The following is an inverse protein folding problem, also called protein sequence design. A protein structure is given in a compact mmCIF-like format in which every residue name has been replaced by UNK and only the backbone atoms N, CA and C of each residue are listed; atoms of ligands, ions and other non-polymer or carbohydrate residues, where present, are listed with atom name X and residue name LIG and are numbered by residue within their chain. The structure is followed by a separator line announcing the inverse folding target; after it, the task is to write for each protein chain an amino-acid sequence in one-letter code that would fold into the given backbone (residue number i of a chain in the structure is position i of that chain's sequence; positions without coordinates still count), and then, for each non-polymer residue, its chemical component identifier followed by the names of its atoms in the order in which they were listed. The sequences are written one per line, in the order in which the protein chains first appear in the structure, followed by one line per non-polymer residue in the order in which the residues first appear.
data_IF_256605787322
#
_entry.id   IF_256605787322
#
_cell.length_a   1.000
_cell.length_b   1.000
_cell.length_c   1.000
_cell.angle_alpha   90.00
_cell.angle_beta   90.00
_cell.angle_gamma   90.00
#
_symmetry.space_group_name_H-M   'P 1'
#
loop_
_entity.id
_entity.type
_entity.pdbx_description
1 polymer ?
#
# COMPACT_ATOMS: atom_id res chain seq x y z
N UNK A 1 -0.21 27.65 38.51
CA UNK A 1 -0.14 26.48 37.35
C UNK A 1 -0.74 26.76 35.74
N UNK A 2 -1.53 27.58 35.65
CA UNK A 2 -2.25 27.47 34.29
C UNK A 2 -1.15 27.72 33.23
N UNK A 3 -0.34 28.34 33.24
CA UNK A 3 0.51 29.24 32.24
C UNK A 3 1.64 27.99 32.17
N UNK A 4 1.58 26.88 33.19
CA UNK A 4 3.00 25.60 32.79
C UNK A 4 1.91 24.57 31.89
N UNK A 5 0.93 24.26 32.14
CA UNK A 5 -0.05 23.61 31.74
C UNK A 5 0.00 23.78 30.34
N UNK A 6 -0.19 24.81 30.25
CA UNK A 6 -0.94 25.88 28.83
C UNK A 6 0.85 25.30 27.92
N UNK A 7 2.02 25.75 28.62
CA UNK A 7 3.23 25.89 27.71
C UNK A 7 3.76 24.25 27.49
N UNK A 8 3.19 23.02 28.41
CA UNK A 8 3.49 21.57 28.48
C UNK A 8 2.45 21.21 27.34
N UNK A 9 1.57 21.81 27.14
CA UNK A 9 0.66 21.35 26.33
C UNK A 9 0.86 22.08 24.60
N UNK A 10 1.64 23.21 24.80
CA UNK A 10 2.00 23.94 23.17
C UNK A 10 3.40 22.77 22.52
N UNK A 11 3.91 22.70 23.81
CA UNK A 11 5.57 21.68 23.72
C UNK A 11 4.87 20.37 23.10
N UNK A 12 4.17 19.84 23.72
CA UNK A 12 3.88 18.36 23.25
C UNK A 12 3.23 18.57 21.65
N UNK A 13 2.18 19.57 21.65
CA UNK A 13 1.72 19.73 20.26
C UNK A 13 2.44 19.43 19.37
N UNK A 14 3.56 20.85 19.26
CA UNK A 14 4.52 21.35 18.69
C UNK A 14 5.47 19.67 18.28
N UNK A 15 6.00 18.86 19.10
CA UNK A 15 6.69 17.70 19.28
C UNK A 15 5.81 16.52 18.42
N UNK A 16 3.96 16.69 18.31
CA UNK A 16 3.80 15.51 17.57
C UNK A 16 3.67 16.16 16.27
N UNK A 17 3.41 17.68 15.89
CA UNK A 17 3.22 18.10 14.49
C UNK A 17 4.52 17.50 13.96
N UNK A 18 5.70 18.07 14.39
CA UNK A 18 7.15 17.20 13.82
C UNK A 18 6.99 16.06 14.00
N UNK A 19 6.57 15.25 14.65
CA UNK A 19 6.70 13.30 13.74
C UNK A 19 5.87 13.68 12.73
N UNK A 20 4.64 14.52 12.85
CA UNK A 20 3.64 14.11 11.82
C UNK A 20 4.58 14.46 10.19
N UNK A 21 4.68 15.56 10.45
CA UNK A 21 5.63 16.39 9.05
C UNK A 21 7.18 15.54 8.86
N UNK A 22 7.49 14.69 9.52
CA UNK A 22 8.68 14.09 9.17
C UNK A 22 8.09 12.53 8.49
N UNK A 23 7.11 12.18 9.45
CA UNK A 23 6.69 10.73 8.64
C UNK A 23 6.06 11.18 7.34
N UNK A 24 4.82 12.16 6.87
CA UNK A 24 4.91 12.58 5.68
C UNK A 24 5.61 12.86 4.80
N UNK A 25 6.43 13.87 5.47
CA UNK A 25 7.86 13.78 4.46
C UNK A 25 8.47 12.56 3.70
N UNK A 26 8.81 11.94 4.84
CA UNK A 26 9.34 10.45 4.80
C UNK A 26 8.61 9.61 3.47
N UNK A 27 7.34 9.55 4.20
CA UNK A 27 6.26 8.76 2.63
C UNK A 27 6.78 9.31 1.66
N UNK A 28 6.76 10.79 1.28
CA UNK A 28 6.83 11.44 0.01
C UNK A 28 7.94 10.95 -0.50
N UNK A 29 9.57 11.31 0.33
CA UNK A 29 10.60 11.03 -0.40
C UNK A 29 10.85 9.05 -0.73
N UNK A 30 10.27 8.57 0.38
CA UNK A 30 9.99 7.48 0.08
C UNK A 30 9.18 7.00 -1.29
N UNK A 31 8.14 7.17 -1.33
CA UNK A 31 7.19 6.92 -2.73
C UNK A 31 7.79 7.71 -4.02
N UNK A 32 8.43 8.40 -3.79
CA UNK A 32 9.16 8.94 -5.08
C UNK A 32 10.59 8.24 -5.38
N UNK A 33 10.83 7.62 -4.61
CA UNK A 33 12.08 6.75 -5.46
C UNK A 33 11.52 5.61 -5.22
N UNK A 34 10.52 5.06 -5.12
CA UNK A 34 9.73 3.89 -5.83
C UNK A 34 9.19 4.03 -6.78
N UNK A 35 8.92 5.52 -7.13
CA UNK A 35 7.72 5.92 -8.32
C UNK A 35 8.49 4.80 -10.00
N UNK A 36 9.69 4.40 -10.00
CA UNK A 36 9.48 3.86 -11.38
C UNK A 36 9.69 2.51 -11.17
N UNK A 37 9.74 1.51 -9.96
CA UNK A 37 9.46 0.80 -10.18
C UNK A 37 7.68 0.36 -10.21
N UNK A 38 7.03 0.83 -9.60
CA UNK A 38 5.35 1.35 -9.50
C UNK A 38 5.28 1.41 -10.39
N UNK A 39 5.30 2.19 -11.59
CA UNK A 39 4.98 2.37 -13.08
C UNK A 39 5.72 1.48 -13.83
N UNK A 40 6.93 1.08 -13.97
CA UNK A 40 7.33 -0.04 -14.63
C UNK A 40 6.11 -1.62 -14.32
N UNK A 41 5.67 -2.11 -13.18
CA UNK A 41 4.60 -2.89 -12.61
C UNK A 41 3.32 -2.77 -13.20
N UNK A 42 2.68 -1.40 -13.09
CA UNK A 42 1.59 -0.61 -13.55
C UNK A 42 1.48 -0.84 -15.03
N UNK A 43 2.56 -0.66 -16.61
CA UNK A 43 2.63 -0.45 -17.43
C UNK A 43 3.32 -1.95 -17.89
N UNK A 44 3.34 -3.09 -17.09
CA UNK A 44 3.42 -4.10 -17.93
C UNK A 44 2.14 -4.95 -17.64
N UNK A 45 1.81 -4.55 -16.40
CA UNK A 45 -0.06 -5.14 -16.07
C UNK A 45 -0.71 -4.70 -16.93
N UNK A 46 -0.55 -3.46 -17.60
CA UNK A 46 -1.50 -3.19 -18.70
C UNK A 46 -1.92 -3.59 -20.29
N UNK A 47 0.11 -4.17 -20.41
CA UNK A 47 -0.04 -4.80 -21.30
C UNK A 47 0.19 -6.01 -21.41
N UNK A 48 -0.35 -7.28 -20.44
CA UNK A 48 -0.21 -8.19 -20.45
C UNK A 48 0.85 -9.15 -20.84
N UNK A 49 2.12 -8.47 -20.52
CA UNK A 49 3.48 -9.62 -20.87
C UNK A 49 3.30 -10.06 -22.43
N UNK A 50 3.03 -8.32 -23.06
CA UNK A 50 4.58 -8.23 -24.44
C UNK A 50 5.52 -7.48 -24.16
N UNK A 51 6.72 -8.34 -23.82
CA UNK A 51 8.16 -8.35 -24.04
C UNK A 51 8.62 -8.42 -22.57
N UNK A 52 9.75 -8.18 -23.01
CA UNK A 52 10.87 -8.61 -21.62
C UNK A 52 10.87 -7.24 -20.58
N UNK A 53 11.07 -7.01 -19.28
CA UNK A 53 11.37 -5.97 -18.46
C UNK A 53 11.82 -4.86 -18.85
N UNK A 54 12.99 -5.35 -19.77
CA UNK A 54 14.67 -4.96 -19.54
C UNK A 54 14.06 -3.76 -21.89
N UNK A 55 13.36 -4.34 -21.75
CA UNK A 55 12.41 -4.06 -23.51
C UNK A 55 11.60 -2.70 -23.17
N UNK A 56 10.99 -2.74 -22.21
CA UNK A 56 9.85 -2.05 -21.39
C UNK A 56 10.89 -0.55 -20.68
N UNK A 57 12.23 -1.20 -20.18
CA UNK A 57 12.95 0.05 -19.45
C UNK A 57 13.30 0.89 -20.64
N UNK A 58 14.11 0.17 -21.72
CA UNK A 58 14.82 0.70 -22.62
C UNK A 58 13.68 1.69 -23.87
N UNK A 59 12.84 1.30 -24.03
CA UNK A 59 11.20 1.95 -24.49
C UNK A 59 11.10 3.04 -23.65
N UNK A 60 10.73 2.94 -22.53
CA UNK A 60 10.21 4.37 -21.62
C UNK A 60 11.42 5.19 -21.47
N UNK A 61 12.49 4.57 -21.67
CA UNK A 61 13.77 5.31 -21.53
C UNK A 61 14.52 6.22 -23.41
N UNK A 62 13.33 5.43 -24.16
CA UNK A 62 13.59 6.07 -25.18
C UNK A 62 12.32 7.01 -25.80
N UNK A 63 11.67 6.64 -25.45
CA UNK A 63 10.04 7.73 -25.76
C UNK A 63 9.44 8.38 -24.88
N UNK A 64 10.01 8.86 -23.68
CA UNK A 64 9.81 9.29 -22.56
C UNK A 64 10.59 10.77 -21.76
N UNK A 65 12.08 9.91 -21.91
CA UNK A 65 13.45 10.02 -21.43
C UNK A 65 13.34 9.87 -19.84
N UNK A 66 14.25 10.18 -19.03
CA UNK A 66 14.35 9.52 -17.72
C UNK A 66 13.43 9.87 -16.91
N UNK A 67 12.59 11.23 -17.14
CA UNK A 67 11.28 12.09 -16.60
C UNK A 67 10.26 10.93 -16.68
N UNK A 68 10.51 10.03 -17.65
CA UNK A 68 9.20 9.15 -18.03
C UNK A 68 8.88 7.95 -16.48
N UNK A 69 10.16 7.85 -16.23
CA UNK A 69 9.63 6.54 -14.96
C UNK A 69 9.44 7.75 -13.60
N UNK A 70 9.25 8.67 -13.63
CA UNK A 70 8.28 9.57 -12.44
C UNK A 70 6.92 9.85 -12.64
N UNK A 71 6.16 9.57 -14.48
CA UNK A 71 5.12 9.74 -14.84
C UNK A 71 3.86 9.43 -13.70
N UNK A 72 3.00 10.39 -13.13
CA UNK A 72 2.12 9.62 -12.21
C UNK A 72 2.09 9.36 -10.98
N UNK A 73 3.95 9.80 -10.43
CA UNK A 73 4.13 9.75 -9.23
C UNK A 73 3.19 11.22 -8.38
N UNK A 74 3.04 12.26 -8.92
CA UNK A 74 2.19 13.04 -8.22
C UNK A 74 0.91 12.57 -7.62
N UNK A 75 -0.12 12.06 -8.57
CA UNK A 75 -1.04 11.07 -8.86
C UNK A 75 -0.81 9.67 -7.31
N UNK A 76 0.55 8.66 -7.26
CA UNK A 76 0.76 8.28 -6.33
C UNK A 76 0.71 8.84 -4.61
N UNK A 77 1.29 9.83 -4.64
CA UNK A 77 1.77 10.55 -3.89
C UNK A 77 -0.03 11.03 -3.13
N UNK A 78 -0.29 11.31 -4.05
CA UNK A 78 -1.84 12.10 -3.98
C UNK A 78 -3.33 11.20 -3.28
N UNK A 79 -2.59 10.02 -3.62
CA UNK A 79 -3.56 9.01 -3.69
C UNK A 79 -3.38 9.11 -2.33
N UNK A 80 -1.90 8.40 -1.64
CA UNK A 80 -1.94 7.39 -0.52
C UNK A 80 -1.66 8.17 0.63
N UNK A 81 -1.76 9.72 0.57
CA UNK A 81 -2.18 10.68 1.56
C UNK A 81 -3.46 10.16 1.87
N UNK A 82 -4.89 10.39 1.16
CA UNK A 82 -5.77 10.32 1.87
C UNK A 82 -6.50 9.28 2.35
N UNK A 83 -5.48 8.25 1.61
CA UNK A 83 -6.15 6.50 2.14
C UNK A 83 -5.58 6.48 3.04
N UNK A 84 -4.55 6.68 3.48
CA UNK A 84 -4.35 6.95 5.12
C UNK A 84 -4.72 7.27 5.52
N UNK A 85 -5.26 8.20 5.53
CA UNK A 85 -5.76 9.32 6.52
C UNK A 85 -7.34 9.36 6.73
N UNK A 86 -7.88 8.82 5.87
CA UNK A 86 -9.43 7.94 5.85
C UNK A 86 -9.09 6.85 6.55
N UNK A 87 -8.55 5.82 6.27
CA UNK A 87 -8.56 4.55 6.87
C UNK A 87 -8.29 4.82 8.66
N UNK A 88 -7.15 5.89 8.73
CA UNK A 88 -7.09 5.80 10.36
C UNK A 88 -8.10 6.77 11.05
N UNK A 89 -9.00 7.56 10.13
CA UNK A 89 -9.65 8.41 10.65
C UNK A 89 -11.25 7.28 11.20
N UNK A 90 -11.29 6.71 9.79
CA UNK A 90 -12.28 5.55 9.76
C UNK A 90 -12.35 4.41 10.97
N UNK A 91 -11.00 3.94 10.96
CA UNK A 91 -10.36 2.80 12.00
C UNK A 91 -10.63 3.58 13.49
N UNK A 92 -11.00 4.83 13.73
CA UNK A 92 -10.67 5.33 15.14
C UNK A 92 -12.48 5.49 15.54
N UNK A 93 -13.03 5.97 14.24
CA UNK A 93 -14.47 6.00 14.59
C UNK A 93 -15.23 4.65 14.85
N UNK A 94 -14.93 3.50 13.99
CA UNK A 94 -15.21 1.93 14.21
C UNK A 94 -14.97 1.92 15.38
N UNK A 95 -13.86 1.63 15.73
CA UNK A 95 -13.08 1.35 17.11
C UNK A 95 -14.09 1.84 18.19
N UNK A 96 -14.35 3.36 18.45
CA UNK A 96 -15.43 3.66 19.11
C UNK A 96 -16.47 3.46 19.36
N UNK A 97 -17.14 3.31 18.41
CA UNK A 97 -18.45 2.70 18.34
C UNK A 97 -18.56 1.45 18.48
N UNK A 98 -17.98 0.26 18.17
CA UNK A 98 -17.74 -1.08 18.80
C UNK A 98 -17.48 -1.19 20.38
N UNK A 99 -16.15 -0.18 20.58
CA UNK A 99 -16.39 -0.03 22.17
C UNK A 99 -17.40 0.44 22.94
N UNK A 100 -18.64 1.60 22.66
CA UNK A 100 -19.56 1.79 22.88
C UNK A 100 -20.87 1.08 22.87
N UNK A 101 -20.60 -0.38 21.72
CA UNK A 101 -21.65 -0.74 22.13
C UNK A 101 -21.57 -2.19 22.60
N UNK A 102 -20.13 -2.43 22.92
CA UNK A 102 -19.71 -3.62 23.84
C UNK A 102 -19.48 -3.26 25.33
N UNK A 103 -19.70 -2.11 25.73
CA UNK A 103 -19.46 -1.60 27.26
C UNK A 103 -18.16 -1.93 27.83
N UNK A 104 -17.36 -2.04 27.09
CA UNK A 104 -16.16 -2.06 27.45
C UNK A 104 -14.83 -1.16 27.34
N UNK A 105 -14.00 -1.27 28.26
CA UNK A 105 -13.23 0.13 27.95
C UNK A 105 -12.05 -0.37 27.40
N UNK A 106 -11.84 -1.58 26.66
CA UNK A 106 -10.96 -1.60 25.58
C UNK A 106 -11.53 -2.46 25.04
N UNK A 107 -11.36 -2.39 23.27
CA UNK A 107 -11.81 -3.20 22.19
C UNK A 107 -11.35 -4.61 22.47
N UNK A 108 -11.83 -5.01 22.27
CA UNK A 108 -11.33 -7.19 22.11
C UNK A 108 -10.88 -6.98 20.70
N UNK A 109 -9.88 -7.92 20.85
CA UNK A 109 -8.58 -8.42 19.54
C UNK A 109 -9.97 -8.67 18.02
N UNK A 110 -11.51 -9.41 18.40
CA UNK A 110 -11.92 -9.40 17.20
C UNK A 110 -12.70 -7.99 16.66
N UNK A 111 -13.54 -6.85 17.96
CA UNK A 111 -13.88 -5.89 17.35
C UNK A 111 -12.53 -5.11 17.05
N UNK A 112 -11.15 -4.75 17.32
CA UNK A 112 -10.33 -4.21 16.40
C UNK A 112 -10.19 -4.86 14.92
N UNK A 113 -10.18 -5.92 14.95
CA UNK A 113 -9.88 -6.82 13.39
C UNK A 113 -11.40 -6.12 12.39
N UNK A 114 -12.82 -6.17 13.15
CA UNK A 114 -13.97 -5.72 12.36
C UNK A 114 -14.00 -4.14 11.96
N UNK A 115 -13.25 -3.77 13.00
CA UNK A 115 -12.92 -1.86 12.88
C UNK A 115 -11.92 -1.79 11.99
N UNK A 116 -10.52 -2.74 11.78
CA UNK A 116 -9.91 -2.71 10.98
C UNK A 116 -10.69 -2.86 9.09
N UNK A 117 -11.02 -3.92 9.24
CA UNK A 117 -11.95 -4.83 7.90
C UNK A 117 -12.53 -3.24 7.35
N UNK A 118 -13.27 -2.75 8.36
CA UNK A 118 -14.29 -1.66 8.09
C UNK A 118 -13.80 -0.35 7.13
N UNK A 119 -12.84 0.36 7.95
CA UNK A 119 -12.32 1.08 7.60
C UNK A 119 -11.49 1.13 6.34
N UNK A 120 -10.97 -0.42 6.05
CA UNK A 120 -9.93 -0.59 4.55
C UNK A 120 -11.01 -0.52 3.51
N UNK A 121 -12.54 -0.90 3.77
CA UNK A 121 -13.43 -1.29 2.98
C UNK A 121 -13.50 0.74 2.64
N UNK A 122 -13.89 1.51 3.43
CA UNK A 122 -14.64 2.40 3.65
C UNK A 122 -13.21 3.17 2.88
N UNK A 123 -11.91 2.64 3.73
CA UNK A 123 -10.87 3.81 2.59
C UNK A 123 -11.03 3.43 1.10
N UNK A 124 -10.94 2.48 1.01
CA UNK A 124 -11.33 1.54 -1.02
C UNK A 124 -12.59 2.65 -1.15
N UNK A 125 -13.72 2.74 -0.93
CA UNK A 125 -14.73 3.03 -1.58
C UNK A 125 -14.56 4.73 -1.81
N UNK A 126 -14.19 5.44 -1.29
CA UNK A 126 -13.55 6.86 -1.17
C UNK A 126 -12.60 7.04 -1.85
N UNK A 127 -11.27 6.49 -1.83
CA UNK A 127 -10.39 6.75 -2.86
C UNK A 127 -10.08 5.75 -4.35
N UNK A 128 -11.24 4.94 -4.62
CA UNK A 128 -11.41 3.86 -5.46
C UNK A 128 -11.47 4.89 -7.22
N UNK A 129 -12.41 5.85 -7.12
CA UNK A 129 -12.10 6.89 -7.93
C UNK A 129 -10.93 7.45 -8.23
N UNK A 130 -10.18 7.82 -7.23
CA UNK A 130 -8.55 8.10 -7.71
C UNK A 130 -7.74 6.87 -8.09
N UNK A 131 -8.07 6.05 -7.74
CA UNK A 131 -6.71 5.05 -8.15
C UNK A 131 -7.60 4.51 -9.72
N UNK A 132 -8.82 4.66 -9.73
CA UNK A 132 -9.22 4.62 -11.49
C UNK A 132 -8.45 5.48 -12.54
N UNK A 133 -8.59 6.66 -11.93
CA UNK A 133 -8.03 7.58 -12.76
C UNK A 133 -6.79 7.57 -12.94
N UNK A 134 -6.06 7.30 -11.67
CA UNK A 134 -4.24 6.88 -12.31
C UNK A 134 -4.19 5.77 -13.28
N UNK A 135 -4.68 4.70 -12.86
CA UNK A 135 -4.99 3.56 -14.17
C UNK A 135 -4.92 4.17 -15.37
N UNK A 136 -6.17 4.24 -16.04
CA UNK A 136 -6.18 5.07 -17.33
C UNK A 136 -5.13 6.37 -17.43
N UNK A 137 -4.53 7.81 -16.64
CA UNK A 137 -3.89 8.27 -16.86
C UNK A 137 -2.33 7.54 -17.31
N UNK A 138 -2.20 6.67 -16.69
CA UNK A 138 -0.20 5.67 -16.78
C UNK A 138 -0.95 4.77 -17.84
N UNK A 139 -2.17 4.74 -18.42
CA UNK A 139 -2.14 3.55 -19.98
C UNK A 139 -1.68 4.33 -20.71
N UNK A 140 -1.56 3.48 -22.23
CA UNK A 140 -1.52 3.90 -23.49
C UNK A 140 -2.15 5.03 -23.49
N UNK A 141 -2.35 6.10 -23.84
CA UNK A 141 -3.15 7.18 -25.12
C UNK A 141 -3.89 8.13 -23.58
N UNK A 142 -3.66 7.87 -21.92
CA UNK A 142 -3.74 8.60 -20.97
C UNK A 142 -3.09 10.27 -21.01
N UNK A 143 -2.28 10.20 -21.79
CA UNK A 143 -1.43 11.77 -22.00
C UNK A 143 -2.65 12.55 -22.42
N UNK A 144 -3.64 12.05 -23.69
CA UNK A 144 -4.15 12.87 -24.18
C UNK A 144 -5.85 13.54 -23.39
N UNK A 145 -5.85 12.63 -22.35
CA UNK A 145 -6.70 13.21 -21.37
C UNK A 145 -6.65 14.52 -20.61
N UNK A 146 -5.63 15.25 -20.81
CA UNK A 146 -5.63 16.43 -20.04
C UNK A 146 -5.38 16.26 -18.73
N UNK A 147 -4.92 15.26 -18.17
CA UNK A 147 -4.72 15.41 -16.47
C UNK A 147 -5.32 14.30 -15.95
N UNK A 148 -5.52 15.04 -14.37
CA UNK A 148 -6.56 14.24 -13.51
C UNK A 148 -8.01 14.64 -13.26
N UNK A 149 -7.99 16.00 -13.83
CA UNK A 149 -9.11 16.59 -13.97
C UNK A 149 -9.86 16.20 -15.93
N UNK A 150 -9.20 16.39 -16.48
CA UNK A 150 -9.82 15.66 -17.74
C UNK A 150 -10.09 15.02 -17.78
N UNK A 151 -9.19 13.66 -16.97
CA UNK A 151 -9.68 11.88 -17.49
C UNK A 151 -10.54 12.01 -16.44
N UNK A 152 -11.27 12.42 -14.96
CA UNK A 152 -11.87 12.54 -14.71
C UNK A 152 -13.57 12.75 -14.99
N UNK A 153 -13.12 14.24 -15.89
CA UNK A 153 -14.22 14.71 -16.45
C UNK A 153 -14.54 13.61 -18.07
N UNK A 154 -13.39 13.11 -18.47
CA UNK A 154 -13.77 12.02 -19.37
C UNK A 154 -14.33 11.01 -19.35
N UNK A 155 -14.01 10.06 -18.32
CA UNK A 155 -14.75 8.80 -17.90
C UNK A 155 -16.24 9.23 -17.38
N UNK A 156 -16.25 10.21 -16.68
CA UNK A 156 -17.59 10.13 -16.40
C UNK A 156 -18.39 11.17 -17.28
N UNK A 157 -17.98 11.55 -18.36
CA UNK A 157 -18.79 12.19 -19.54
C UNK A 157 -18.99 10.90 -20.12
N UNK A 158 -18.20 10.28 -20.28
CA UNK A 158 -18.01 9.01 -21.74
C UNK A 158 -18.38 7.49 -21.13
N UNK A 159 -18.72 7.40 -19.80
CA UNK A 159 -18.92 5.87 -19.41
C UNK A 159 -19.62 5.83 -18.35
N UNK A 160 -20.00 7.14 -17.38
CA UNK A 160 -20.82 7.41 -16.25
C UNK A 160 -20.23 7.63 -14.95
N UNK A 161 -20.36 7.85 -14.00
CA UNK A 161 -20.04 7.99 -12.68
C UNK A 161 -19.92 6.78 -11.97
N UNK A 162 -20.36 5.76 -11.74
CA UNK A 162 -19.98 4.28 -11.95
C UNK A 162 -18.68 3.57 -12.62
N UNK A 163 -18.28 3.85 -13.32
CA UNK A 163 -16.95 3.43 -14.31
C UNK A 163 -15.70 3.61 -13.13
N UNK A 164 -16.07 4.99 -12.27
CA UNK A 164 -15.14 5.36 -11.62
C UNK A 164 -14.58 3.68 -10.33
N UNK A 165 -15.86 2.80 -10.26
CA UNK A 165 -15.97 1.91 -9.19
C UNK A 165 -15.47 0.38 -10.13
N UNK A 166 -14.75 0.88 -10.86
CA UNK A 166 -14.61 -0.68 -11.86
C UNK A 166 -13.49 -1.39 -11.07
N UNK A 167 -13.42 -2.70 -10.49
CA UNK A 167 -12.37 -3.07 -10.12
C UNK A 167 -12.81 -3.18 -7.63
N UNK A 168 -13.42 -2.49 -7.76
CA UNK A 168 -13.95 -2.25 -6.33
C UNK A 168 -14.33 -4.04 -5.62
N UNK A 169 -14.80 -4.79 -6.42
CA UNK A 169 -15.25 -6.31 -6.14
C UNK A 169 -14.12 -6.92 -5.76
N UNK A 170 -13.17 -6.82 -6.57
CA UNK A 170 -11.77 -7.52 -6.72
C UNK A 170 -10.72 -7.39 -5.41
N UNK A 171 -10.74 -5.73 -5.94
CA UNK A 171 -10.21 -5.45 -4.75
C UNK A 171 -10.85 -5.78 -3.34
N UNK A 172 -11.85 -5.49 -3.03
CA UNK A 172 -12.21 -6.36 -1.05
C UNK A 172 -12.03 -7.69 -0.92
N UNK A 173 -12.45 -8.62 -2.28
CA UNK A 173 -11.95 -9.72 -1.85
C UNK A 173 -10.68 -10.19 -1.85
N UNK A 174 -9.70 -9.17 -2.69
CA UNK A 174 -8.36 -9.53 -1.96
C UNK A 174 -7.75 -9.08 -0.98
N UNK A 175 -8.47 -8.55 -0.07
CA UNK A 175 -8.25 -8.15 1.01
C UNK A 175 -7.68 -9.12 2.29
N UNK A 176 -8.99 -9.94 2.29
CA UNK A 176 -8.89 -11.18 3.10
C UNK A 176 -7.84 -11.82 3.24
N UNK A 177 -7.65 -12.65 1.86
CA UNK A 177 -6.91 -13.71 1.27
C UNK A 177 -5.21 -12.85 1.98
N UNK A 178 -4.99 -11.70 1.21
CA UNK A 178 -3.42 -10.79 1.34
C UNK A 178 -3.44 -10.93 3.00
N UNK A 179 -4.17 -10.35 3.58
CA UNK A 179 -3.99 -10.48 5.43
C UNK A 179 -3.91 -11.77 6.06
N UNK A 180 -4.76 -12.76 5.26
CA UNK A 180 -4.83 -13.95 5.75
C UNK A 180 -2.82 -15.06 5.64
N UNK A 181 -2.40 -14.33 4.16
CA UNK A 181 -1.43 -15.33 3.57
C UNK A 181 -0.29 -13.74 4.37
N UNK A 182 -0.48 -12.94 4.81
CA UNK A 182 0.67 -11.81 5.22
C UNK A 182 0.95 -12.40 6.75
N UNK A 183 0.00 -12.24 7.56
CA UNK A 183 0.06 -12.43 9.13
C UNK A 183 0.15 -14.33 9.04
N UNK A 184 0.24 -14.97 7.98
CA UNK A 184 0.15 -17.07 8.60
C UNK A 184 1.52 -16.84 7.99
N UNK A 185 2.03 -16.52 7.18
CA UNK A 185 3.91 -16.59 6.95
C UNK A 185 4.86 -15.88 7.68
N UNK A 186 4.63 -14.47 8.12
CA UNK A 186 4.62 -13.75 9.00
C UNK A 186 4.94 -14.37 10.23
N UNK A 187 4.04 -14.74 11.18
CA UNK A 187 4.04 -15.66 12.09
C UNK A 187 4.37 -17.25 12.17
N UNK A 188 4.21 -17.69 11.06
CA UNK A 188 5.44 -18.96 10.75
C UNK A 188 6.89 -18.62 10.79
N UNK A 189 7.25 -17.58 10.12
CA UNK A 189 8.80 -16.65 9.95
C UNK A 189 9.00 -16.94 11.01
N UNK A 190 8.38 -15.95 12.53
CA UNK A 190 8.79 -15.31 13.30
C UNK A 190 8.68 -16.46 14.65
N UNK A 191 8.10 -17.18 14.20
CA UNK A 191 8.16 -18.85 15.72
C UNK A 191 9.13 -19.55 15.35
N UNK A 192 9.63 -19.76 13.72
CA UNK A 192 10.21 -20.41 13.49
C UNK A 192 11.82 -19.74 13.81
N UNK A 193 12.29 -18.50 14.01
CA UNK A 193 13.16 -17.81 14.57
C UNK A 193 12.85 -17.62 16.12
N UNK A 194 11.92 -18.03 16.68
CA UNK A 194 12.05 -17.61 18.32
C UNK A 194 12.31 -19.04 18.97
N UNK A 195 12.21 -20.23 18.16
CA UNK A 195 12.40 -21.31 18.54
C UNK A 195 14.03 -21.44 18.59
N UNK A 196 14.95 -20.79 17.46
CA UNK A 196 16.24 -21.06 17.15
C UNK A 196 17.21 -20.40 18.69
N UNK A 197 18.18 -20.94 18.87
CA UNK A 197 19.03 -20.45 19.81
C UNK A 197 19.22 -19.18 19.73
N UNK A 198 19.38 -18.33 18.78
CA UNK A 198 19.60 -16.89 18.25
C UNK A 198 18.72 -16.40 18.68
N UNK A 199 17.03 -16.72 19.06
CA UNK A 199 16.05 -15.47 19.35
C UNK A 199 15.48 -16.17 20.65
N UNK A 200 16.27 -17.01 21.33
CA UNK A 200 16.03 -17.14 22.78
C UNK A 200 17.13 -15.77 23.71
N UNK A 201 18.61 -16.22 23.14
CA UNK A 201 19.26 -15.17 23.44
C UNK A 201 18.86 -13.75 23.17
N UNK A 202 18.23 -13.31 22.22
CA UNK A 202 17.35 -11.91 21.66
C UNK A 202 16.74 -11.39 22.81
N UNK A 203 15.20 -12.44 23.28
CA UNK A 203 14.49 -12.49 24.18
C UNK A 203 14.47 -12.69 25.68
N UNK A 204 16.30 -13.20 26.11
CA UNK A 204 16.93 -13.07 27.29
C UNK A 204 17.34 -12.02 27.43
N UNK A 205 18.15 -10.80 26.67
CA UNK A 205 18.61 -9.57 26.52
C UNK A 205 17.77 -8.41 26.22
N UNK A 206 16.61 -8.52 25.65
CA UNK A 206 15.71 -7.72 25.75
C UNK A 206 14.68 -7.81 27.56
N UNK A 207 14.21 -8.74 27.82
CA UNK A 207 13.41 -8.80 29.36
C UNK A 207 14.36 -8.12 30.36
N UNK A 208 16.47 -7.79 29.81
CA UNK A 208 16.61 -7.16 31.31
C UNK A 208 16.95 -5.88 30.60
N UNK A 209 16.44 -5.40 29.74
CA UNK A 209 16.41 -4.07 29.30
C UNK A 209 15.47 -3.08 28.98
N UNK A 210 13.97 -3.01 29.56
CA UNK A 210 12.53 -3.07 29.54
C UNK A 210 12.83 -1.45 30.20
N UNK A 211 13.69 -0.88 30.05
CA UNK A 211 13.37 0.57 30.72
C UNK A 211 13.71 1.60 29.12
N UNK A 212 14.28 1.42 28.74
CA UNK A 212 15.31 2.15 27.58
C UNK A 212 15.33 2.12 26.15
N UNK A 213 14.23 1.28 25.55
CA UNK A 213 14.12 0.89 24.54
C UNK A 213 13.50 1.63 23.71
N UNK A 214 13.48 1.89 22.08
CA UNK A 214 12.69 2.56 21.40
C UNK A 214 11.99 1.42 20.68
N UNK A 215 10.93 2.31 20.32
CA UNK A 215 9.64 1.72 19.60
C UNK A 215 9.75 -0.07 18.48
N UNK A 216 10.87 0.85 18.48
CA UNK A 216 11.74 -0.15 17.13
C UNK A 216 12.73 -1.68 17.22
N UNK A 217 13.30 -0.77 18.84
CA UNK A 217 14.07 -1.74 19.57
C UNK A 217 13.21 -3.05 20.49
N UNK A 218 11.76 -2.07 20.59
CA UNK A 218 10.88 -3.22 21.23
C UNK A 218 10.42 -4.19 20.39
N UNK A 219 10.56 -4.44 18.99
CA UNK A 219 10.53 -5.60 17.71
C UNK A 219 11.46 -6.83 18.62
N UNK A 220 10.50 -7.27 18.69
CA UNK A 220 10.78 -9.15 19.31
C UNK A 220 11.67 -9.76 17.81
N UNK A 221 11.57 -9.37 16.85
CA UNK A 221 12.91 -10.28 15.96
C UNK A 221 14.10 -8.71 15.65
N UNK A 222 13.49 -7.83 16.24
CA UNK A 222 14.50 -6.63 15.39
C UNK A 222 14.19 -5.81 14.41
N UNK A 223 14.93 -4.99 14.03
CA UNK A 223 14.23 -4.28 13.04
C UNK A 223 14.49 -4.92 11.83
N UNK A 224 15.77 -4.77 11.14
CA UNK A 224 15.90 -5.53 10.28
C UNK A 224 15.49 -7.10 9.38
N UNK A 225 15.22 -8.10 10.98
CA UNK A 225 14.44 -8.94 10.84
C UNK A 225 13.18 -9.15 11.22
N UNK A 226 12.49 -7.77 11.18
CA UNK A 226 10.72 -7.63 11.19
C UNK A 226 10.56 -7.19 9.24
N UNK A 227 12.06 -6.56 8.88
CA UNK A 227 11.61 -6.17 8.01
C UNK A 227 11.96 -7.19 6.89
N UNK A 228 12.93 -8.05 7.15
CA UNK A 228 13.29 -9.01 6.05
C UNK A 228 11.85 -10.35 5.97
N UNK A 229 11.19 -10.84 7.25
CA UNK A 229 10.07 -11.65 7.33
C UNK A 229 8.81 -10.73 7.09
N UNK A 230 8.62 -9.27 7.12
CA UNK A 230 7.93 -8.38 6.71
C UNK A 230 7.37 -8.22 5.20
N UNK A 231 8.72 -8.29 4.19
CA UNK A 231 9.35 -8.58 2.99
C UNK A 231 8.65 -10.00 2.47
N UNK A 232 9.02 -10.68 2.97
CA UNK A 232 8.90 -12.47 2.56
C UNK A 232 7.37 -12.52 2.75
N UNK A 233 6.56 -12.47 3.77
CA UNK A 233 5.44 -12.47 4.25
C UNK A 233 4.57 -11.16 2.93
N UNK A 234 5.22 -10.21 2.58
CA UNK A 234 4.21 -9.16 1.96
C UNK A 234 4.57 -10.25 0.18
N UNK A 235 5.12 -10.78 0.13
CA UNK A 235 5.75 -11.44 -1.38
C UNK A 235 5.15 -12.46 -1.79
N UNK A 236 4.84 -12.97 -0.58
CA UNK A 236 4.10 -14.30 -0.18
C UNK A 236 2.09 -13.91 -0.67
N UNK A 237 1.73 -12.98 -0.21
CA UNK A 237 0.63 -12.59 0.21
C UNK A 237 0.09 -11.85 -0.97
N UNK A 238 1.43 -11.07 -1.94
CA UNK A 238 1.37 -10.50 -3.19
C UNK A 238 0.75 -11.39 -4.38
N UNK A 239 1.58 -12.15 -3.96
CA UNK A 239 1.61 -13.80 -5.08
C UNK A 239 0.15 -14.45 -4.76
N UNK A 240 -0.29 -14.34 -3.39
CA UNK A 240 -1.27 -15.39 -3.56
C UNK A 240 -2.74 -14.41 -3.80
N UNK A 241 -2.53 -12.96 -3.73
CA UNK A 241 -3.60 -12.40 -4.45
C UNK A 241 -3.23 -11.54 -5.72
N UNK A 242 -2.48 -11.49 -6.31
CA UNK A 242 -2.09 -11.10 -7.27
C UNK A 242 -3.45 -11.54 -8.61
N UNK A 243 -3.73 -12.65 -9.02
CA UNK A 243 -5.31 -12.38 -9.72
C UNK A 243 -5.95 -11.52 -9.61
N UNK A 244 -6.56 -11.48 -8.29
CA UNK A 244 -7.39 -10.27 -8.15
C UNK A 244 -7.01 -8.98 -8.59
N UNK A 245 -5.52 -8.78 -8.26
CA UNK A 245 -4.95 -7.18 -8.81
C UNK A 245 -4.66 -6.96 -10.13
N UNK A 246 -4.63 -8.01 -11.06
CA UNK A 246 -4.71 -8.53 -12.82
C UNK A 246 -6.21 -8.26 -13.27
N UNK A 247 -7.04 -8.74 -12.61
CA UNK A 247 -8.47 -8.70 -12.87
C UNK A 247 -8.93 -7.01 -12.47
N UNK A 248 -8.80 -6.79 -11.14
CA UNK A 248 -9.07 -5.28 -10.71
C UNK A 248 -8.49 -4.25 -11.68
N UNK A 249 -7.16 -4.14 -12.49
CA UNK A 249 -6.66 -3.48 -13.26
C UNK A 249 -7.30 -3.10 -14.32
N UNK A 250 -7.50 -4.41 -14.73
CA UNK A 250 -8.06 -4.90 -16.22
C UNK A 250 -9.58 -4.30 -16.49
N UNK A 251 -10.18 -4.32 -15.26
CA UNK A 251 -11.47 -3.71 -15.35
C UNK A 251 -11.60 -2.53 -15.16
N UNK A 252 -10.36 -1.32 -14.34
CA UNK A 252 -10.70 -0.46 -14.30
C UNK A 252 -10.29 0.21 -15.68
N UNK A 253 -9.13 -0.41 -16.56
CA UNK A 253 -9.15 0.24 -18.15
C UNK A 253 -10.27 -0.33 -19.04
N UNK A 254 -11.11 -0.72 -18.62
CA UNK A 254 -12.56 -1.08 -19.26
C UNK A 254 -13.28 0.06 -20.05
N UNK A 255 -13.76 0.70 -21.37
CA UNK A 255 -14.42 2.10 -21.77
C UNK A 255 -15.72 1.05 -21.90
N UNK A 256 -16.36 2.81 -22.53
CA UNK A 256 -18.00 2.13 -22.95
C UNK A 256 -18.32 0.82 -23.60
N UNK A 257 -17.38 0.19 -24.42
CA UNK A 257 -17.25 -0.57 -25.47
C UNK A 257 -17.74 -1.86 -24.70
N UNK A 258 -16.70 -1.86 -23.64
CA UNK A 258 -16.81 -2.96 -23.10
C UNK A 258 -16.68 -3.31 -21.25
N UNK A 259 -17.96 -3.08 -21.05
CA UNK A 259 -18.44 -3.54 -19.59
C UNK A 259 -18.52 -4.70 -19.46
N UNK A 260 -17.80 -5.42 -19.01
CA UNK A 260 -17.47 -7.11 -19.03
C UNK A 260 -17.82 -7.18 -16.88
N UNK A 261 -18.26 -8.23 -16.71
CA UNK A 261 -18.44 -8.44 -14.99
C UNK A 261 -17.44 -8.69 -14.99
N UNK A 262 -16.98 -8.89 -13.72
CA UNK A 262 -15.44 -9.28 -12.74
C UNK A 262 -15.44 -10.38 -12.66
N UNK A 263 -16.62 -11.75 -13.54
CA UNK A 263 -16.04 -12.88 -13.80
C UNK A 263 -16.18 -13.08 -14.99
N UNK A 264 -16.73 -12.37 -15.88
CA UNK A 264 -16.33 -12.61 -17.47
C UNK A 264 -15.36 -11.64 -17.91
N UNK A 265 -14.46 -10.81 -17.37
CA UNK A 265 -13.33 -10.09 -17.15
C UNK A 265 -12.17 -11.21 -16.82
N UNK A 266 -12.18 -12.10 -15.57
CA UNK A 266 -11.64 -13.14 -15.45
C UNK A 266 -11.10 -14.34 -16.31
N UNK A 267 -12.51 -14.24 -17.06
CA UNK A 267 -12.70 -15.50 -18.00
C UNK A 267 -11.94 -15.22 -19.29
N UNK A 268 -12.38 -14.29 -19.71
CA UNK A 268 -11.79 -13.54 -20.83
C UNK A 268 -9.82 -13.75 -20.67
N UNK A 269 -9.59 -13.32 -19.95
CA UNK A 269 -8.22 -13.20 -19.67
C UNK A 269 -7.69 -14.58 -19.84
N UNK A 270 -8.07 -15.63 -18.65
CA UNK A 270 -7.92 -16.88 -18.92
C UNK A 270 -7.98 -17.23 -20.57
N UNK A 271 -9.17 -17.28 -21.10
CA UNK A 271 -8.71 -17.64 -22.18
C UNK A 271 -8.27 -16.65 -23.78
N UNK A 272 -7.30 -15.68 -23.43
CA UNK A 272 -6.78 -15.24 -24.09
C UNK A 272 -5.22 -15.46 -23.94
N UNK A 273 -5.09 -15.62 -22.48
CA UNK A 273 -3.29 -16.30 -22.07
C UNK A 273 -3.29 -17.59 -21.44
N UNK A 274 -4.48 -17.82 -20.86
CA UNK A 274 -3.86 -18.85 -20.08
C UNK A 274 -4.32 -18.42 -18.27
N UNK A 275 -4.15 -19.25 -17.81
CA UNK A 275 -3.85 -19.16 -16.34
C UNK A 275 -2.61 -17.95 -16.02
N UNK A 276 -1.52 -18.19 -16.77
CA UNK A 276 -0.53 -17.24 -16.93
C UNK A 276 -0.83 -16.09 -16.84
N UNK A 277 -1.42 -15.41 -17.65
CA UNK A 277 -1.72 -13.93 -17.65
C UNK A 277 -2.77 -13.48 -16.60
N UNK A 278 -3.04 -13.81 -15.52
CA UNK A 278 -3.40 -13.84 -14.43
C UNK A 278 -2.36 -13.21 -13.36
N UNK A 279 -0.96 -14.15 -13.35
CA UNK A 279 0.23 -13.58 -12.78
C UNK A 279 1.13 -12.47 -14.06
N UNK A 280 0.34 -12.06 -14.98
CA UNK A 280 1.00 -10.92 -15.46
C UNK A 280 1.84 -9.58 -14.87
N UNK A 281 3.32 -10.03 -14.61
CA UNK A 281 3.78 -8.65 -14.10
C UNK A 281 4.34 -8.79 -12.54
N UNK A 282 4.30 -10.39 -12.00
CA UNK A 282 4.19 -10.69 -10.93
C UNK A 282 5.51 -10.82 -10.41
N UNK A 283 6.76 -10.56 -11.32
CA UNK A 283 8.06 -10.59 -11.20
C UNK A 283 8.53 -9.05 -11.01
N UNK A 284 8.00 -8.09 -11.38
CA UNK A 284 8.20 -6.69 -11.25
C UNK A 284 7.89 -6.48 -10.44
N UNK A 285 6.50 -7.10 -9.63
CA UNK A 285 5.83 -6.65 -8.23
C UNK A 285 6.72 -7.27 -7.44
N UNK A 286 7.17 -8.64 -7.43
CA UNK A 286 8.23 -9.04 -6.34
C UNK A 286 9.41 -9.00 -6.21
N UNK A 287 10.01 -7.95 -7.61
CA UNK A 287 11.36 -7.73 -7.19
C UNK A 287 11.42 -6.34 -7.16
N UNK A 288 10.29 -5.35 -6.46
CA UNK A 288 9.82 -3.86 -6.05
C UNK A 288 9.80 -3.96 -4.43
N UNK A 289 9.16 -5.49 -3.81
CA UNK A 289 8.70 -5.62 -2.63
C UNK A 289 10.19 -5.46 -1.68
N UNK A 290 11.27 -5.98 -1.80
CA UNK A 290 12.52 -5.60 -1.09
C UNK A 290 13.07 -4.21 -1.11
N UNK A 291 13.72 -3.51 -2.42
CA UNK A 291 13.59 -2.28 -2.71
C UNK A 291 13.07 -1.42 -1.63
N UNK A 292 11.24 -1.67 -1.97
CA UNK A 292 10.16 -1.03 -1.23
C UNK A 292 10.27 -0.86 0.48
N UNK A 293 10.69 -2.11 0.81
CA UNK A 293 10.85 -2.14 2.05
C UNK A 293 12.21 -1.62 3.22
N UNK A 294 13.63 -1.78 2.28
CA UNK A 294 14.66 -1.13 2.59
C UNK A 294 14.66 0.40 2.39
N UNK A 295 14.35 1.20 1.25
CA UNK A 295 14.19 2.62 1.08
C UNK A 295 13.28 2.81 2.11
N UNK A 296 11.90 2.56 2.99
CA UNK A 296 11.19 3.07 3.27
C UNK A 296 11.72 3.16 5.05
N UNK A 297 12.77 1.66 5.01
CA UNK A 297 13.16 1.76 6.52
C UNK A 297 14.59 2.31 6.56
N UNK A 298 15.27 2.73 5.52
CA UNK A 298 16.57 3.67 5.13
C UNK A 298 16.18 5.08 5.26
N UNK A 299 14.82 6.01 4.86
CA UNK A 299 14.44 6.71 5.24
C UNK A 299 13.92 7.22 5.99
N UNK A 300 13.17 6.35 6.53
CA UNK A 300 12.87 6.56 8.32
C UNK A 300 14.39 6.83 9.15
N UNK A 301 15.05 5.52 8.83
CA UNK A 301 16.30 5.88 10.34
C UNK A 301 17.05 6.77 9.56
N UNK A 302 17.05 7.49 8.64
CA UNK A 302 18.07 9.06 8.12
C UNK A 302 17.06 10.16 8.89
N UNK A 303 15.29 9.89 8.17
CA UNK A 303 14.52 10.91 9.09
C UNK A 303 15.03 10.98 10.57
N UNK A 304 15.00 9.90 11.39
CA UNK A 304 14.94 9.90 13.27
C UNK A 304 16.30 10.61 13.02
N UNK A 305 17.75 10.35 12.51
CA UNK A 305 18.69 11.22 12.42
C UNK A 305 18.31 12.66 12.52
N UNK A 306 17.86 13.26 11.10
CA UNK A 306 18.02 14.49 10.91
C UNK A 306 17.16 15.40 12.18
N UNK A 307 16.21 14.47 12.83
CA UNK A 307 15.21 15.15 13.38
C UNK A 307 15.55 15.17 14.95
N UNK A 308 16.87 14.63 15.11
CA UNK A 308 16.93 14.32 16.88
C UNK A 308 15.87 13.68 17.49
N UNK A 309 15.21 13.03 17.22
CA UNK A 309 14.30 12.07 17.62
C UNK A 309 15.10 10.79 18.06
N UNK A 310 16.10 10.89 19.19
CA UNK A 310 16.83 10.12 20.26
C UNK A 310 15.47 9.70 21.22
#
# INVERSE_FOLDING_TARGET
DKKVMVRMRGISAVNTTKHLWSGAVAAVVARTCLAPLERLKLEYIVRGEEGNIFELIKRIAATQGLRGFWKGNFLNILRTAPFKAINFCAFDMYRKQLCRFSGNEETANSERFVAGAAAGITATVLCLPLDTIRTRLVAPGGEAMGGVIGAFRHVVRNEGFFSLYKGLLPSILSMAPSGAVFYGVYDILKSAYMHSPEGRKRLENMRQKDHELNAFEQLELGPTRTLLHGAIAGACAEAATYPFEVVRRQLQLQGRANKLSTLATCVKIVERGGVRALYAGLIPSLLQVLPSASISFFVYEFMKIVLHVE
#
